data_IF_082027309600
#
_entry.id   IF_082027309600
#
_cell.length_a   1.000
_cell.length_b   1.000
_cell.length_c   1.000
_cell.angle_alpha   90.00
_cell.angle_beta   90.00
_cell.angle_gamma   90.00
#
_symmetry.space_group_name_H-M   'P 1'
#
loop_
_entity.id
_entity.type
_entity.pdbx_description
1 polymer ?
#
# COMPACT_ATOMS: atom_id res chain seq x y z
N UNK A 1 18.85 -24.94 -10.09
CA UNK A 1 17.76 -26.25 -9.02
C UNK A 1 16.66 -25.14 -8.88
N UNK A 2 15.34 -26.01 -8.60
CA UNK A 2 14.39 -24.48 -8.70
C UNK A 2 14.15 -25.03 -6.94
N UNK A 3 13.39 -23.77 -7.26
CA UNK A 3 12.97 -23.34 -5.82
C UNK A 3 11.94 -24.65 -4.60
N UNK A 4 12.24 -25.04 -3.56
CA UNK A 4 11.62 -25.87 -2.78
C UNK A 4 10.63 -25.36 -2.31
N UNK A 5 9.55 -26.14 -1.91
CA UNK A 5 8.49 -25.65 -0.28
C UNK A 5 8.74 -26.84 0.33
N UNK A 6 7.91 -26.79 1.88
CA UNK A 6 8.43 -28.05 2.53
C UNK A 6 7.70 -29.45 2.09
N UNK A 7 6.61 -29.24 0.95
CA UNK A 7 6.10 -30.49 0.71
C UNK A 7 6.56 -30.99 -0.90
N UNK A 8 7.40 -30.12 -1.80
CA UNK A 8 7.75 -30.37 -2.97
C UNK A 8 8.61 -29.07 -3.93
N UNK A 9 8.39 -29.00 -5.41
CA UNK A 9 8.79 -27.98 -6.10
C UNK A 9 7.99 -26.94 -5.91
N UNK A 10 8.45 -25.47 -5.55
CA UNK A 10 7.26 -24.72 -5.74
C UNK A 10 6.87 -23.91 -6.88
N UNK A 11 5.71 -23.82 -7.49
CA UNK A 11 4.84 -23.45 -8.21
C UNK A 11 4.42 -22.35 -8.27
N UNK A 12 4.94 -21.39 -7.56
CA UNK A 12 4.54 -19.77 -7.00
C UNK A 12 4.88 -19.45 -8.47
N UNK A 13 4.11 -17.66 -8.44
CA UNK A 13 3.93 -16.85 -10.11
C UNK A 13 5.49 -16.94 -9.93
N UNK A 14 5.81 -16.12 -9.04
CA UNK A 14 7.23 -15.46 -9.49
C UNK A 14 8.18 -16.61 -9.77
N UNK A 15 8.06 -18.10 -9.51
CA UNK A 15 8.75 -19.03 -10.28
C UNK A 15 8.48 -19.48 -11.95
N UNK A 16 7.21 -19.75 -11.80
CA UNK A 16 6.16 -19.96 -12.92
C UNK A 16 6.44 -19.04 -13.96
N UNK A 17 6.80 -17.33 -13.82
CA UNK A 17 6.98 -16.14 -14.43
C UNK A 17 8.62 -16.24 -14.83
N UNK A 18 9.64 -17.07 -14.81
CA UNK A 18 10.67 -17.19 -14.89
C UNK A 18 11.16 -18.27 -15.72
N UNK A 19 10.29 -19.36 -15.92
CA UNK A 19 9.78 -20.83 -16.47
C UNK A 19 9.21 -20.82 -17.78
N UNK A 20 8.06 -19.29 -17.81
CA UNK A 20 7.23 -19.15 -18.90
C UNK A 20 7.88 -18.95 -19.74
N UNK A 21 9.16 -18.05 -20.36
CA UNK A 21 9.79 -18.19 -21.58
C UNK A 21 10.14 -19.74 -22.10
N UNK A 22 10.81 -20.34 -21.36
CA UNK A 22 11.00 -21.77 -21.61
C UNK A 22 10.11 -22.90 -22.32
N UNK A 23 9.16 -22.64 -21.39
CA UNK A 23 8.30 -23.79 -21.41
C UNK A 23 6.58 -22.88 -21.57
N UNK A 24 6.05 -23.00 -23.38
CA UNK A 24 4.60 -22.29 -23.25
C UNK A 24 3.72 -22.92 -22.18
N UNK A 25 3.39 -24.34 -21.98
CA UNK A 25 2.90 -24.97 -21.03
C UNK A 25 2.58 -23.72 -19.68
N UNK A 26 3.67 -23.26 -18.92
CA UNK A 26 3.84 -22.71 -18.41
C UNK A 26 2.76 -21.44 -18.13
N UNK A 27 2.85 -20.66 -19.44
CA UNK A 27 1.93 -19.40 -19.78
C UNK A 27 0.48 -19.68 -19.66
N UNK A 28 0.14 -21.09 -20.22
CA UNK A 28 -1.32 -21.53 -19.68
C UNK A 28 -1.61 -21.92 -18.51
N UNK A 29 -0.93 -22.38 -17.61
CA UNK A 29 -1.05 -22.77 -16.06
C UNK A 29 -0.90 -21.15 -15.27
N UNK A 30 -0.39 -20.22 -15.70
CA UNK A 30 -0.33 -19.07 -15.51
C UNK A 30 -1.69 -18.17 -15.23
N UNK A 31 -2.53 -18.04 -16.50
CA UNK A 31 -3.50 -17.91 -17.33
C UNK A 31 -4.70 -19.02 -16.51
N UNK A 32 -4.56 -20.15 -16.41
CA UNK A 32 -5.65 -20.73 -15.78
C UNK A 32 -5.91 -20.73 -14.27
N UNK A 33 -4.86 -20.29 -14.00
CA UNK A 33 -4.55 -20.13 -12.41
C UNK A 33 -5.39 -18.34 -12.28
N UNK A 34 -5.10 -17.30 -12.99
CA UNK A 34 -5.59 -16.19 -12.91
C UNK A 34 -7.34 -16.20 -13.12
N UNK A 35 -7.34 -17.03 -14.31
CA UNK A 35 -8.89 -17.01 -14.48
C UNK A 35 -9.36 -17.84 -13.24
N UNK A 36 -9.22 -19.20 -12.87
CA UNK A 36 -9.38 -19.74 -11.76
C UNK A 36 -10.00 -18.87 -10.67
N UNK A 37 -8.94 -17.98 -10.18
CA UNK A 37 -9.13 -17.36 -9.12
C UNK A 37 -10.42 -16.20 -9.24
N UNK A 38 -10.59 -15.30 -10.65
CA UNK A 38 -11.21 -14.57 -10.72
C UNK A 38 -12.52 -15.43 -11.09
N UNK A 39 -13.17 -16.61 -11.23
CA UNK A 39 -14.12 -17.23 -11.52
C UNK A 39 -14.67 -17.80 -9.97
N UNK A 40 -13.48 -17.83 -9.23
CA UNK A 40 -13.58 -18.99 -7.92
C UNK A 40 -14.56 -18.18 -6.70
N UNK A 41 -13.16 -17.31 -6.85
CA UNK A 41 -13.18 -16.06 -5.47
C UNK A 41 -14.15 -14.99 -5.77
N UNK A 42 -14.06 -14.44 -7.13
CA UNK A 42 -14.36 -12.59 -7.32
C UNK A 42 -15.95 -13.15 -8.22
N UNK A 43 -16.08 -13.84 -9.16
CA UNK A 43 -17.64 -14.43 -9.65
C UNK A 43 -18.27 -15.23 -8.38
N UNK A 44 -18.47 -16.22 -8.95
CA UNK A 44 -19.22 -17.09 -8.28
C UNK A 44 -19.32 -16.65 -6.01
N UNK A 45 -17.80 -16.54 -5.90
CA UNK A 45 -17.55 -16.33 -4.10
C UNK A 45 -18.12 -15.34 -3.98
N UNK A 46 -18.49 -14.00 -4.92
CA UNK A 46 -18.68 -12.47 -4.09
C UNK A 46 -20.63 -12.82 -4.64
N UNK A 47 -20.80 -13.78 -5.66
CA UNK A 47 -21.97 -13.54 -5.62
C UNK A 47 -23.14 -14.76 -4.50
N UNK A 48 -22.55 -15.46 -3.73
CA UNK A 48 -22.74 -16.23 -2.82
C UNK A 48 -22.75 -15.38 -1.39
N UNK A 49 -22.26 -14.39 -1.47
CA UNK A 49 -22.29 -12.98 -0.43
C UNK A 49 -23.61 -11.97 -0.75
N UNK A 50 -24.07 -12.07 -1.53
CA UNK A 50 -25.40 -11.36 -2.14
C UNK A 50 -26.68 -11.71 -1.57
N UNK A 51 -26.35 -10.76 -0.35
CA UNK A 51 -28.17 -10.77 0.37
C UNK A 51 -29.38 -10.07 -0.21
N UNK A 52 -30.40 -9.44 0.76
CA UNK A 52 -31.22 -8.60 0.47
C UNK A 52 -30.75 -7.32 -0.22
N UNK A 53 -32.15 -6.38 -0.70
CA UNK A 53 -31.64 -5.37 -1.38
C UNK A 53 -30.58 -5.50 -2.42
N UNK A 54 -29.50 -6.73 -3.13
CA UNK A 54 -28.70 -7.30 -3.91
C UNK A 54 -27.15 -5.94 -3.34
N UNK A 55 -27.58 -6.28 -2.09
CA UNK A 55 -25.94 -5.63 -1.00
C UNK A 55 -25.70 -6.46 -0.85
N UNK A 56 -23.78 -6.13 -0.45
CA UNK A 56 -22.36 -7.13 0.36
C UNK A 56 -22.47 -6.79 1.61
N UNK A 57 -22.44 -7.31 2.36
CA UNK A 57 -22.16 -6.82 4.03
C UNK A 57 -20.62 -7.51 4.28
N UNK A 58 -19.76 -6.97 4.45
CA UNK A 58 -18.35 -7.34 4.26
C UNK A 58 -18.33 -7.08 6.40
N UNK A 59 -17.54 -8.04 6.97
CA UNK A 59 -16.93 -7.98 8.42
C UNK A 59 -15.81 -7.23 8.62
N UNK A 60 -15.68 -5.63 8.79
CA UNK A 60 -13.87 -5.56 9.14
C UNK A 60 -13.17 -5.56 10.34
N UNK A 61 -12.54 -6.21 10.58
CA UNK A 61 -11.69 -6.43 11.74
C UNK A 61 -10.90 -5.78 12.10
N UNK A 62 -10.95 -4.93 13.25
CA UNK A 62 -9.86 -3.98 13.77
C UNK A 62 -8.62 -5.19 14.67
N UNK A 63 -8.68 -6.04 14.99
CA UNK A 63 -7.64 -6.35 15.96
C UNK A 63 -7.03 -7.67 15.12
N UNK A 64 -7.29 -8.45 14.17
CA UNK A 64 -6.40 -8.55 13.00
C UNK A 64 -4.72 -8.69 12.98
N UNK A 65 -4.50 -7.68 12.60
CA UNK A 65 -3.71 -7.49 11.74
C UNK A 65 -2.35 -6.49 12.88
N UNK A 66 -1.07 -7.19 12.93
CA UNK A 66 -0.22 -6.41 13.83
C UNK A 66 0.24 -5.21 13.85
N UNK A 67 0.05 -5.03 12.54
CA UNK A 67 0.14 -3.69 11.65
C UNK A 67 -0.64 -2.16 12.39
N UNK A 68 -2.06 -2.77 12.37
CA UNK A 68 -3.49 -1.64 13.11
C UNK A 68 -4.00 -1.43 11.78
N UNK A 69 -3.84 -2.16 10.36
CA UNK A 69 -4.32 -2.34 9.15
C UNK A 69 -5.86 -2.73 9.46
N UNK A 70 -7.24 -2.52 9.13
CA UNK A 70 -8.29 -3.32 9.01
C UNK A 70 -8.45 -3.85 8.02
N UNK A 71 -8.76 -5.06 8.35
CA UNK A 71 -8.80 -6.24 7.30
C UNK A 71 -10.24 -6.48 7.21
N UNK A 72 -10.72 -7.37 5.70
CA UNK A 72 -11.96 -7.36 5.62
C UNK A 72 -12.49 -8.86 5.62
N UNK A 73 -12.94 -9.65 5.44
CA UNK A 73 -13.35 -10.84 5.94
C UNK A 73 -14.94 -10.81 5.55
N UNK A 74 -15.57 -12.48 4.55
CA UNK A 74 -16.81 -12.78 4.14
C UNK A 74 -17.82 -11.97 4.14
N UNK A 75 -17.48 -11.47 2.28
CA UNK A 75 -16.36 -11.43 1.87
C UNK A 75 -14.96 -10.72 2.26
N UNK A 76 -13.55 -11.03 1.84
CA UNK A 76 -12.94 -9.95 1.66
C UNK A 76 -13.41 -8.82 0.51
N UNK A 77 -13.51 -7.25 0.33
CA UNK A 77 -13.39 -6.38 -0.35
C UNK A 77 -12.17 -5.70 -0.30
N UNK A 78 -11.50 -5.93 0.61
CA UNK A 78 -10.08 -5.13 0.30
C UNK A 78 -9.00 -5.57 -0.92
N UNK A 79 -9.46 -6.60 -1.00
CA UNK A 79 -8.37 -7.57 -2.09
C UNK A 79 -9.22 -7.65 -3.95
N UNK A 80 -10.23 -6.97 -3.70
CA UNK A 80 -10.59 -6.08 -5.54
C UNK A 80 -10.09 -6.12 -6.30
N UNK A 81 -9.88 -6.93 -7.19
CA UNK A 81 -8.42 -7.10 -8.18
C UNK A 81 -8.41 -6.16 -8.68
N UNK A 82 -7.01 -5.13 -9.53
CA UNK A 82 -7.41 -4.08 -9.75
C UNK A 82 -6.08 -4.00 -11.09
N UNK A 83 -5.15 -5.22 -10.42
CA UNK A 83 -3.98 -4.99 -12.01
C UNK A 83 -4.23 -5.40 -13.10
N UNK A 84 -4.85 -6.72 -13.29
CA UNK A 84 -5.22 -7.52 -14.13
C UNK A 84 -6.74 -6.43 -14.84
N UNK A 85 -6.45 -6.49 -16.09
CA UNK A 85 -7.46 -5.63 -16.77
C UNK A 85 -8.94 -6.48 -16.71
N UNK A 86 -8.99 -7.78 -17.35
CA UNK A 86 -10.09 -8.56 -17.10
C UNK A 86 -10.62 -8.63 -15.26
N UNK A 87 -9.65 -8.59 -14.21
CA UNK A 87 -9.70 -9.05 -13.03
C UNK A 87 -10.32 -7.43 -12.69
N UNK A 88 -9.93 -6.48 -13.19
CA UNK A 88 -10.62 -4.88 -12.84
C UNK A 88 -12.23 -5.09 -13.35
N UNK A 89 -12.20 -5.21 -14.44
CA UNK A 89 -13.60 -5.67 -14.75
C UNK A 89 -14.46 -5.92 -13.50
N UNK A 90 -14.19 -6.73 -12.51
CA UNK A 90 -15.00 -7.07 -11.36
C UNK A 90 -15.53 -6.03 -10.77
N UNK A 91 -15.11 -4.72 -10.72
CA UNK A 91 -15.26 -3.33 -10.04
C UNK A 91 -16.42 -2.87 -10.34
N UNK A 92 -17.01 -3.70 -12.33
CA UNK A 92 -18.15 -2.76 -12.62
C UNK A 92 -18.90 -3.45 -12.02
N UNK A 93 -19.48 -4.42 -11.58
CA UNK A 93 -20.34 -4.61 -10.60
C UNK A 93 -21.19 -4.53 -9.33
N UNK A 94 -19.93 -3.69 -8.66
CA UNK A 94 -20.30 -3.00 -7.39
C UNK A 94 -21.06 -1.30 -7.83
N UNK A 95 -22.07 -1.58 -8.34
CA UNK A 95 -23.10 -0.19 -8.09
C UNK A 95 -23.06 0.54 -7.30
N UNK A 96 -23.47 1.87 -7.19
CA UNK A 96 -23.72 2.65 -6.32
C UNK A 96 -25.49 2.50 -6.00
N UNK A 97 -26.16 2.85 -5.24
CA UNK A 97 -27.83 3.13 -5.64
C UNK A 97 -28.13 3.56 -6.74
N UNK A 98 -29.39 4.11 -6.54
CA UNK A 98 -29.82 5.02 -8.01
C UNK A 98 -30.40 6.22 -7.03
N UNK A 99 -29.42 7.82 -8.18
CA UNK A 99 -29.19 8.86 -7.58
C UNK A 99 -28.33 9.18 -6.71
N UNK A 100 -27.17 8.20 -6.68
CA UNK A 100 -25.71 8.37 -5.83
C UNK A 100 -24.44 7.75 -7.12
N UNK A 101 -23.67 8.50 -6.71
CA UNK A 101 -22.23 7.66 -7.39
C UNK A 101 -21.08 7.05 -6.41
N UNK A 102 -19.95 6.80 -6.66
CA UNK A 102 -18.82 6.51 -5.39
C UNK A 102 -18.04 7.14 -5.95
N UNK A 103 -17.30 7.75 -4.92
CA UNK A 103 -16.29 8.49 -4.52
C UNK A 103 -15.37 7.95 -3.99
N UNK A 104 -13.82 7.48 -4.24
CA UNK A 104 -13.09 7.01 -3.88
C UNK A 104 -11.85 8.13 -3.77
N UNK A 105 -11.58 8.23 -2.53
CA UNK A 105 -10.29 8.83 -1.88
C UNK A 105 -9.14 8.03 -2.20
N UNK A 106 -7.94 7.97 -2.36
CA UNK A 106 -6.85 7.34 -2.22
C UNK A 106 -5.44 8.24 -1.37
N UNK A 107 -5.12 8.00 -0.25
CA UNK A 107 -3.71 8.56 -0.15
C UNK A 107 -2.49 8.24 -1.27
N UNK A 108 -2.20 9.41 -1.77
CA UNK A 108 -1.10 9.97 -2.24
C UNK A 108 0.67 9.38 -1.44
N UNK A 109 0.95 8.09 -1.89
CA UNK A 109 1.74 7.67 -1.04
C UNK A 109 2.17 7.55 -0.12
N UNK A 110 1.36 7.46 1.14
CA UNK A 110 1.02 8.10 2.44
C UNK A 110 2.39 7.37 3.23
N UNK A 111 2.85 6.03 3.24
CA UNK A 111 3.50 5.83 3.37
C UNK A 111 5.17 6.38 3.47
N UNK A 112 5.28 6.63 2.39
CA UNK A 112 7.05 7.46 2.02
C UNK A 112 6.13 8.68 2.77
N UNK A 113 5.05 9.54 2.36
CA UNK A 113 4.86 10.73 3.28
C UNK A 113 5.48 10.63 4.93
N UNK A 114 4.95 9.61 5.32
CA UNK A 114 5.07 9.10 6.64
C UNK A 114 6.25 8.78 6.86
N UNK A 115 7.44 8.14 5.97
CA UNK A 115 8.76 7.72 6.59
C UNK A 115 9.35 9.20 6.13
N UNK A 116 9.37 10.43 4.63
CA UNK A 116 10.04 11.86 5.24
C UNK A 116 9.52 12.32 6.12
N UNK A 117 8.29 12.24 6.91
CA UNK A 117 8.14 12.81 8.33
C UNK A 117 8.83 12.60 9.11
N UNK A 118 8.76 11.28 9.56
CA UNK A 118 9.65 10.70 10.66
C UNK A 118 11.01 10.70 10.58
N UNK A 119 11.10 10.81 9.72
CA UNK A 119 12.77 10.33 9.74
C UNK A 119 13.44 11.79 9.35
N UNK A 120 12.87 13.26 9.39
CA UNK A 120 13.24 14.18 9.60
C UNK A 120 14.09 14.70 8.23
N UNK A 121 13.84 13.88 7.20
CA UNK A 121 15.42 14.15 6.03
C UNK A 121 14.66 15.28 5.02
N UNK A 122 15.73 16.41 5.25
CA UNK A 122 14.86 17.96 4.60
C UNK A 122 14.99 17.53 3.44
N UNK A 123 15.83 16.92 2.59
CA UNK A 123 16.03 16.45 1.03
C UNK A 123 14.50 16.40 0.54
N UNK A 124 14.37 14.61 1.46
CA UNK A 124 12.65 13.95 1.07
C UNK A 124 12.01 15.01 1.36
N UNK A 125 11.63 15.82 2.45
CA UNK A 125 10.81 16.65 3.10
C UNK A 125 10.84 17.16 1.73
N UNK A 126 11.98 18.40 1.06
CA UNK A 126 11.61 19.31 0.11
C UNK A 126 11.25 18.65 -1.30
N UNK A 127 11.77 17.28 -1.43
CA UNK A 127 10.95 16.62 -2.30
C UNK A 127 9.69 16.33 -2.50
N UNK A 128 8.83 16.26 -1.45
CA UNK A 128 7.98 16.04 -1.57
C UNK A 128 6.88 17.49 -1.95
N UNK A 129 7.72 18.59 -1.07
CA UNK A 129 6.78 20.11 -1.13
C UNK A 129 6.94 20.80 -2.53
N UNK A 130 7.97 20.43 -2.92
CA UNK A 130 8.05 20.42 -4.59
C UNK A 130 7.10 20.61 -5.74
N UNK A 131 6.17 19.38 -5.46
CA UNK A 131 5.34 18.63 -5.52
C UNK A 131 6.02 18.04 -7.14
N UNK A 132 7.24 17.87 -7.13
CA UNK A 132 7.71 17.15 -7.88
C UNK A 132 7.91 15.50 -8.36
N UNK A 133 7.50 14.77 -9.09
CA UNK A 133 7.83 13.45 -9.32
C UNK A 133 8.87 12.80 -8.37
N UNK A 134 8.12 12.07 -7.12
CA UNK A 134 9.31 12.07 -6.28
C UNK A 134 9.68 11.13 -6.37
N UNK A 135 9.44 9.98 -7.79
CA UNK A 135 10.34 8.71 -8.07
C UNK A 135 11.05 9.35 -9.05
N UNK A 136 10.84 10.06 -9.58
CA UNK A 136 11.92 10.79 -10.83
C UNK A 136 12.71 12.02 -10.20
N UNK A 137 12.84 12.41 -9.07
CA UNK A 137 13.49 13.22 -7.90
C UNK A 137 14.39 12.22 -7.66
N UNK A 138 14.10 10.87 -6.93
CA UNK A 138 15.16 10.03 -6.14
C UNK A 138 15.72 9.30 -7.41
N UNK A 139 14.96 9.21 -8.90
CA UNK A 139 15.88 8.33 -9.69
C UNK A 139 17.21 9.26 -10.15
N UNK A 140 16.58 11.24 -9.86
CA UNK A 140 17.79 11.94 -10.74
C UNK A 140 18.71 11.57 -9.40
N UNK A 141 18.76 12.10 -8.91
CA UNK A 141 19.46 11.96 -7.11
C UNK A 141 20.38 10.75 -7.25
N UNK A 142 19.59 9.50 -7.43
CA UNK A 142 20.32 8.35 -6.77
C UNK A 142 21.44 8.03 -8.01
N UNK A 143 20.87 8.20 -9.24
CA UNK A 143 21.39 7.95 -10.56
C UNK A 143 22.16 9.02 -11.26
N UNK A 144 22.34 10.48 -10.50
CA UNK A 144 22.99 11.62 -10.87
C UNK A 144 22.66 12.29 -12.35
N UNK A 145 21.36 11.99 -12.65
CA UNK A 145 21.01 12.14 -14.17
C UNK A 145 20.41 13.45 -13.80
N UNK A 146 20.38 14.49 -14.98
CA UNK A 146 19.14 15.26 -14.88
C UNK A 146 17.73 14.89 -14.92
N UNK A 147 16.87 15.81 -14.11
CA UNK A 147 15.75 15.20 -14.04
C UNK A 147 15.07 15.03 -14.94
N UNK A 148 15.24 16.15 -16.23
CA UNK A 148 14.26 15.82 -17.65
C UNK A 148 15.18 14.51 -17.95
N UNK A 149 15.88 13.71 -18.00
CA UNK A 149 16.57 12.95 -18.53
C UNK A 149 16.17 11.26 -17.86
N UNK A 150 15.82 11.40 -16.44
CA UNK A 150 15.44 10.04 -16.19
C UNK A 150 14.54 9.55 -17.07
N UNK A 151 14.72 8.42 -17.56
CA UNK A 151 13.67 7.52 -17.98
C UNK A 151 12.84 6.84 -17.23
N UNK A 152 11.84 5.99 -18.04
CA UNK A 152 10.69 5.67 -17.12
C UNK A 152 11.49 4.62 -16.33
N UNK A 153 12.31 3.65 -17.35
CA UNK A 153 12.51 2.48 -16.44
C UNK A 153 13.34 2.62 -15.03
N UNK A 154 14.26 3.64 -15.00
CA UNK A 154 15.01 4.46 -13.86
C UNK A 154 13.76 5.01 -12.59
N UNK A 155 12.89 5.50 -13.27
CA UNK A 155 11.62 6.04 -12.74
C UNK A 155 11.06 4.59 -11.88
N UNK A 156 10.77 3.76 -12.20
CA UNK A 156 10.26 2.22 -11.59
C UNK A 156 11.48 1.89 -11.19
N UNK A 157 12.37 1.56 -11.36
CA UNK A 157 13.59 1.16 -10.75
C UNK A 157 13.53 1.86 -9.41
N UNK A 158 13.76 3.61 -9.32
CA UNK A 158 13.65 4.41 -8.37
C UNK A 158 12.24 4.06 -7.10
N UNK A 159 10.95 4.03 -7.97
CA UNK A 159 9.92 3.63 -7.43
C UNK A 159 9.93 2.04 -6.46
N UNK A 160 10.52 1.17 -7.10
CA UNK A 160 10.63 -0.28 -6.30
C UNK A 160 11.32 0.28 -5.21
N UNK A 161 13.39 0.80 -5.31
CA UNK A 161 13.58 0.98 -4.27
C UNK A 161 13.00 1.87 -3.45
N UNK A 162 12.23 2.85 -3.16
CA UNK A 162 11.23 3.96 -2.70
C UNK A 162 10.59 2.52 -1.53
N UNK A 163 9.90 1.94 -1.99
CA UNK A 163 8.83 0.97 -1.61
C UNK A 163 9.65 0.16 -0.66
N UNK A 164 10.65 -0.62 -1.42
CA UNK A 164 11.60 -1.10 -0.95
C UNK A 164 12.38 -0.87 0.41
N UNK A 165 12.55 -0.10 0.75
CA UNK A 165 13.15 1.30 2.15
C UNK A 165 12.35 0.93 3.29
N UNK A 166 11.09 0.89 2.71
CA UNK A 166 10.35 1.10 3.85
C UNK A 166 9.54 0.26 3.86
N UNK A 167 10.00 -1.26 3.14
CA UNK A 167 9.52 -2.57 3.60
C UNK A 167 11.01 -3.40 4.50
N UNK A 168 11.70 -2.87 3.77
CA UNK A 168 13.26 -3.48 4.99
C UNK A 168 13.97 -4.34 3.60
N UNK A 169 14.05 -3.97 2.61
CA UNK A 169 13.88 -4.87 1.49
C UNK A 169 15.63 -4.95 1.34
N UNK A 170 15.81 -6.77 1.44
CA UNK A 170 17.76 -6.73 0.72
C UNK A 170 17.81 -6.49 -0.76
N UNK A 171 18.89 -6.59 -0.60
CA UNK A 171 19.74 -6.57 -1.80
C UNK A 171 19.01 -7.46 -2.82
N UNK A 172 18.95 -8.72 -2.18
CA UNK A 172 18.07 -9.91 -2.72
C UNK A 172 16.98 -9.77 -2.80
N UNK A 173 16.30 -8.95 -2.35
CA UNK A 173 14.76 -9.08 -2.66
C UNK A 173 14.60 -8.15 -3.72
N UNK A 174 15.46 -6.96 -3.80
CA UNK A 174 15.36 -6.08 -4.64
C UNK A 174 16.51 -6.18 -6.20
N UNK A 175 16.51 -6.52 -6.06
CA UNK A 175 17.56 -7.53 -7.42
C UNK A 175 16.38 -8.98 -8.12
N UNK A 176 15.56 -9.39 -7.54
CA UNK A 176 14.71 -9.89 -7.73
C UNK A 176 13.63 -9.19 -8.62
N UNK A 177 13.29 -7.80 -7.93
CA UNK A 177 11.79 -7.32 -8.25
C UNK A 177 12.30 -6.25 -9.73
N UNK A 178 13.24 -6.05 -9.70
CA UNK A 178 14.15 -5.42 -10.75
C UNK A 178 15.19 -6.14 -11.70
N UNK A 179 15.36 -7.20 -11.69
CA UNK A 179 16.12 -8.34 -12.75
C UNK A 179 17.22 -7.72 -12.99
N UNK A 180 17.87 -7.28 -11.86
CA UNK A 180 18.98 -6.94 -12.20
C UNK A 180 19.98 -7.70 -10.89
N UNK A 181 21.56 -7.37 -11.10
CA UNK A 181 22.58 -8.40 -10.66
C UNK A 181 22.14 -7.66 -9.03
N UNK A 182 22.72 -8.67 -7.86
CA UNK A 182 22.56 -8.27 -6.46
C UNK A 182 23.70 -7.43 -6.37
N UNK A 183 24.81 -7.21 -6.95
CA UNK A 183 25.52 -5.56 -6.95
C UNK A 183 24.90 -4.69 -6.90
N UNK A 184 24.03 -4.58 -7.90
CA UNK A 184 23.89 -3.09 -8.87
C UNK A 184 22.85 -3.08 -7.41
N UNK A 185 21.88 -3.73 -7.20
CA UNK A 185 20.92 -3.96 -6.08
C UNK A 185 21.46 -2.83 -5.03
N UNK A 186 22.54 -3.56 -3.83
CA UNK A 186 23.29 -2.91 -3.10
C UNK A 186 23.36 -1.38 -3.28
N UNK A 187 24.19 -1.08 -4.77
CA UNK A 187 24.98 -0.07 -4.73
C UNK A 187 22.94 0.62 -5.21
N UNK A 188 22.29 0.49 -5.41
CA UNK A 188 21.06 1.30 -5.36
C UNK A 188 20.35 1.92 -4.09
N UNK A 189 20.83 0.29 -2.92
CA UNK A 189 20.23 0.79 -1.44
C UNK A 189 21.27 1.86 -0.95
N UNK A 190 22.60 1.48 -1.32
CA UNK A 190 24.03 2.37 -0.56
C UNK A 190 23.66 3.89 -1.29
N UNK A 191 23.63 3.87 -1.99
CA UNK A 191 23.20 5.82 -3.11
C UNK A 191 21.79 6.20 -2.26
N UNK A 192 21.11 5.41 -2.50
CA UNK A 192 19.72 6.14 -1.41
C UNK A 192 19.89 6.57 -0.50
N UNK A 193 20.70 5.45 0.87
CA UNK A 193 20.99 6.29 1.81
C UNK A 193 21.76 7.26 1.57
N UNK A 194 23.25 7.12 1.44
CA UNK A 194 24.01 8.69 0.74
C UNK A 194 23.18 9.84 0.04
N UNK A 195 22.52 9.94 -0.39
CA UNK A 195 21.21 10.57 -0.84
C UNK A 195 20.61 10.98 0.26
N UNK A 196 19.75 10.49 0.95
CA UNK A 196 18.92 10.77 2.42
C UNK A 196 19.43 9.94 3.80
N UNK A 197 20.43 10.45 4.26
CA UNK A 197 21.37 10.34 5.35
C UNK A 197 20.60 9.99 6.68
N UNK A 198 19.68 11.18 6.83
CA UNK A 198 18.78 10.60 7.75
C UNK A 198 17.30 9.96 7.59
N UNK A 199 17.32 9.26 6.50
CA UNK A 199 16.18 8.11 6.26
C UNK A 199 16.80 6.88 6.99
N UNK A 200 18.31 6.50 6.54
CA UNK A 200 19.25 5.95 7.43
C UNK A 200 19.38 5.64 8.52
N UNK A 201 19.57 7.04 9.55
CA UNK A 201 19.76 6.99 10.96
C UNK A 201 18.23 6.59 11.18
N UNK A 202 17.26 6.66 11.14
CA UNK A 202 15.53 6.70 11.28
C UNK A 202 15.76 4.81 11.31
N UNK A 203 15.87 4.91 10.54
CA UNK A 203 15.60 3.14 10.05
C UNK A 203 16.62 2.18 11.26
N UNK A 204 17.87 2.52 11.54
CA UNK A 204 18.45 2.11 12.06
C UNK A 204 18.38 2.73 13.70
N UNK A 205 17.96 3.65 14.08
CA UNK A 205 17.41 3.70 15.25
C UNK A 205 16.04 3.23 15.89
N UNK A 206 14.79 2.94 14.47
CA UNK A 206 13.49 1.78 15.18
C UNK A 206 14.23 0.35 15.50
N UNK A 207 15.22 0.01 14.84
CA UNK A 207 15.86 -1.53 15.02
C UNK A 207 16.15 -1.25 16.18
N UNK A 208 17.25 -0.45 16.79
CA UNK A 208 17.59 0.09 17.92
C UNK A 208 16.78 0.07 19.05
N UNK A 209 16.17 0.81 18.94
CA UNK A 209 14.68 0.94 19.89
C UNK A 209 14.31 0.09 20.23
N UNK A 210 13.87 -0.97 19.04
CA UNK A 210 13.13 -1.89 18.89
C UNK A 210 13.32 -3.16 19.58
N UNK A 211 14.86 -3.46 19.89
CA UNK A 211 15.86 -4.58 20.32
C UNK A 211 16.15 -4.38 21.70
N UNK A 212 16.05 -2.64 22.20
CA UNK A 212 16.11 -2.40 23.52
C UNK A 212 14.50 -2.46 24.04
N UNK A 213 13.70 -2.56 23.70
CA UNK A 213 11.99 -2.04 24.35
C UNK A 213 11.41 -3.46 23.98
N UNK A 214 11.74 -4.41 23.22
CA UNK A 214 11.30 -5.27 22.58
C UNK A 214 9.66 -5.24 21.78
N UNK A 215 10.01 -4.14 21.46
CA UNK A 215 9.01 -3.74 20.25
C UNK A 215 9.10 -2.06 19.33
N UNK A 216 7.99 -2.53 18.58
CA UNK A 216 8.04 -1.20 17.66
C UNK A 216 7.20 -0.16 17.95
N UNK A 217 6.94 1.31 17.66
CA UNK A 217 6.01 1.95 18.19
C UNK A 217 5.60 3.19 16.76
N UNK A 218 4.08 3.43 16.54
CA UNK A 218 3.89 4.20 15.65
C UNK A 218 4.15 5.47 16.28
N UNK A 219 3.73 6.74 15.19
CA UNK A 219 3.52 8.12 15.80
C UNK A 219 2.69 8.56 16.69
N UNK A 220 1.18 7.83 16.83
CA UNK A 220 0.45 7.87 17.41
C UNK A 220 0.64 6.49 18.89
N UNK A 221 1.60 5.97 18.93
CA UNK A 221 1.83 5.30 20.45
C UNK A 221 1.47 3.75 20.42
N UNK A 222 0.69 2.97 18.97
CA UNK A 222 0.61 2.01 18.93
C UNK A 222 1.63 1.41 18.89
N UNK A 223 1.85 0.37 20.26
CA UNK A 223 2.81 -0.81 20.11
C UNK A 223 2.56 -2.68 19.10
N UNK A 224 3.47 -2.68 19.07
CA UNK A 224 3.63 -3.96 17.85
C UNK A 224 5.59 -4.85 18.52
N UNK A 225 4.61 -6.07 19.43
CA UNK A 225 6.13 -6.56 19.93
C UNK A 225 6.50 -7.54 18.86
N UNK A 226 7.69 -7.37 18.85
CA UNK A 226 8.54 -8.15 17.92
C UNK A 226 9.80 -9.43 18.54
N UNK A 227 9.32 -10.14 19.05
CA UNK A 227 10.40 -11.23 20.02
C UNK A 227 10.98 -11.90 19.26
N UNK A 228 11.17 -11.90 17.78
CA UNK A 228 12.18 -11.97 16.59
C UNK A 228 13.19 -11.73 16.71
N UNK A 229 13.36 -10.11 17.57
CA UNK A 229 15.09 -9.82 17.21
C UNK A 229 15.26 -10.46 18.58
N UNK A 230 15.49 -11.21 19.59
CA UNK A 230 15.85 -11.41 20.75
C UNK A 230 16.13 -13.26 20.20
N UNK A 231 16.07 -13.72 18.98
CA UNK A 231 15.97 -15.17 18.60
C UNK A 231 17.67 -15.02 17.93
N UNK A 232 18.34 -16.34 18.85
CA UNK A 232 19.39 -16.48 17.84
C UNK A 232 20.02 -16.90 16.56
N UNK A 233 18.71 -17.22 16.09
CA UNK A 233 18.17 -17.69 14.56
C UNK A 233 18.31 -16.18 13.41
N UNK A 234 19.75 -16.29 12.28
CA UNK A 234 19.56 -15.37 11.77
C UNK A 234 18.53 -14.96 10.81
N UNK A 235 18.01 -15.99 10.40
CA UNK A 235 17.00 -15.33 9.65
C UNK A 235 15.52 -14.49 10.11
N UNK A 236 15.29 -15.81 11.73
CA UNK A 236 14.18 -15.47 12.48
C UNK A 236 14.58 -13.59 12.79
N UNK A 237 16.07 -13.18 13.28
CA UNK A 237 16.19 -11.99 13.93
C UNK A 237 16.25 -10.94 12.40
N UNK A 238 16.28 -10.91 11.65
CA UNK A 238 16.88 -10.09 10.73
C UNK A 238 15.25 -10.47 10.21
N UNK A 239 14.41 -11.15 10.34
CA UNK A 239 12.89 -10.65 9.62
C UNK A 239 12.31 -9.88 10.90
N UNK A 240 12.71 -10.13 12.04
CA UNK A 240 12.07 -9.23 13.22
C UNK A 240 13.00 -7.84 13.28
N UNK A 241 14.31 -7.68 12.61
CA UNK A 241 14.41 -5.83 11.82
C UNK A 241 13.82 -5.60 11.46
N UNK A 242 13.38 -6.03 9.69
CA UNK A 242 12.61 -6.04 9.10
C UNK A 242 10.66 -5.56 9.58
N UNK A 243 10.20 -6.30 10.50
CA UNK A 243 9.29 -5.98 11.47
C UNK A 243 9.64 -4.24 11.91
N UNK A 244 10.27 -4.09 12.74
CA UNK A 244 10.44 -2.94 13.23
C UNK A 244 11.00 -1.59 12.59
N UNK A 245 11.63 -2.03 11.73
CA UNK A 245 11.60 -1.26 10.09
C UNK A 245 10.12 -0.65 10.19
N UNK A 246 9.22 -1.70 9.41
CA UNK A 246 7.93 -1.50 8.53
C UNK A 246 7.21 -0.85 9.48
N UNK A 247 6.76 -1.19 10.74
CA UNK A 247 5.94 -1.35 11.56
C UNK A 247 5.27 0.15 12.28
N UNK A 248 6.25 0.88 12.67
CA UNK A 248 6.26 2.46 12.41
C UNK A 248 5.73 3.41 11.27
N UNK A 249 5.69 3.07 10.48
CA UNK A 249 5.93 3.27 9.03
C UNK A 249 4.26 2.90 8.59
N UNK A 250 3.97 1.60 8.36
CA UNK A 250 2.86 1.33 8.10
C UNK A 250 1.86 1.10 8.85
N UNK A 251 2.28 1.42 10.25
CA UNK A 251 1.50 1.33 11.03
C UNK A 251 0.94 2.86 11.60
N UNK A 252 1.88 3.83 11.70
CA UNK A 252 1.39 4.80 11.40
C UNK A 252 0.24 5.37 10.04
N UNK A 253 0.22 4.83 8.97
CA UNK A 253 -0.63 5.19 8.36
C UNK A 253 -1.29 4.77 8.42
N UNK A 254 -1.90 3.36 9.00
CA UNK A 254 -3.29 2.71 9.55
C UNK A 254 -3.58 3.69 10.80
N UNK A 255 -2.59 4.49 11.60
CA UNK A 255 -3.95 5.32 12.37
C UNK A 255 -4.02 6.34 11.67
N UNK A 256 -3.48 7.21 11.02
CA UNK A 256 -3.65 7.87 10.03
C UNK A 256 -5.36 8.34 9.22
N UNK A 257 -5.38 7.32 8.43
CA UNK A 257 -6.68 6.64 7.53
C UNK A 257 -7.55 6.51 8.80
N UNK A 258 -7.61 5.70 10.05
CA UNK A 258 -8.63 5.32 10.90
C UNK A 258 -9.15 6.76 11.41
N UNK A 259 -7.92 7.65 12.00
CA UNK A 259 -8.49 9.54 12.39
C UNK A 259 -9.24 10.47 11.14
N UNK A 260 -8.83 9.88 9.82
CA UNK A 260 -9.70 10.25 8.89
C UNK A 260 -11.32 10.03 8.62
N UNK A 261 -11.15 8.43 9.10
CA UNK A 261 -12.53 7.90 8.95
C UNK A 261 -13.21 8.68 10.04
N UNK A 262 -13.07 8.50 11.05
CA UNK A 262 -13.44 8.95 12.23
C UNK A 262 -14.38 10.85 11.67
N UNK A 263 -13.03 11.19 11.46
CA UNK A 263 -13.48 12.76 10.57
C UNK A 263 -14.39 13.27 9.56
N UNK A 264 -14.32 12.26 8.60
CA UNK A 264 -15.06 12.09 7.36
C UNK A 264 -16.58 11.85 7.92
N UNK A 265 -16.66 10.94 8.75
CA UNK A 265 -17.89 10.18 9.33
C UNK A 265 -18.56 11.46 10.17
N UNK A 266 -18.04 11.66 11.41
CA UNK A 266 -18.14 12.77 12.00
C UNK A 266 -18.83 14.10 11.00
N UNK A 267 -18.13 14.62 10.09
CA UNK A 267 -18.66 15.37 9.67
C UNK A 267 -19.84 15.24 8.53
N UNK A 268 -19.60 14.29 7.67
CA UNK A 268 -21.14 14.16 7.04
C UNK A 268 -22.11 13.74 7.92
N UNK A 269 -22.15 13.36 9.26
CA UNK A 269 -23.22 13.56 10.14
C UNK A 269 -23.46 14.44 10.68
N UNK A 270 -22.65 15.84 11.08
CA UNK A 270 -23.09 17.00 11.43
C UNK A 270 -23.67 17.74 10.27
N UNK A 271 -23.05 17.57 9.13
CA UNK A 271 -23.84 18.45 8.15
C UNK A 271 -24.81 17.40 7.56
N UNK A 272 -25.61 16.74 8.06
CA UNK A 272 -26.88 16.11 7.73
C UNK A 272 -26.99 15.56 6.17
N UNK A 273 -25.58 14.95 6.05
CA UNK A 273 -25.41 14.28 4.86
C UNK A 273 -26.01 12.74 4.70
N UNK A 274 -27.06 12.50 3.44
CA UNK A 274 -27.16 11.10 3.22
C UNK A 274 -26.25 10.08 2.58
N UNK A 275 -24.94 10.86 2.31
CA UNK A 275 -23.73 9.72 1.70
C UNK A 275 -23.14 9.16 2.47
N UNK A 276 -22.81 8.24 2.67
CA UNK A 276 -22.20 7.55 3.58
C UNK A 276 -20.39 6.62 3.07
N UNK A 277 -19.89 6.74 4.41
CA UNK A 277 -18.64 5.78 4.32
C UNK A 277 -19.03 4.30 4.05
N UNK A 278 -18.30 3.45 2.98
CA UNK A 278 -18.82 2.44 2.42
C UNK A 278 -17.92 1.15 3.07
N UNK A 279 -16.59 1.66 2.06
CA UNK A 279 -15.32 0.45 2.14
C UNK A 279 -14.16 1.45 2.78
N UNK A 280 -13.45 0.84 3.56
CA UNK A 280 -11.75 1.43 3.33
C UNK A 280 -11.09 0.06 2.98
N UNK A 281 -10.08 0.57 2.11
CA UNK A 281 -9.19 -0.44 1.39
C UNK A 281 -7.73 0.40 1.53
N UNK A 282 -6.92 -0.61 2.79
CA UNK A 282 -5.86 0.09 3.02
C UNK A 282 -5.57 1.69 3.44
N UNK A 283 -5.25 2.52 2.25
CA UNK A 283 -5.08 4.08 2.56
C UNK A 283 -5.98 4.47 1.33
N UNK A 284 -7.25 4.04 0.62
CA UNK A 284 -8.50 4.43 0.12
C UNK A 284 -9.57 4.73 0.76
N UNK A 285 -10.43 5.32 0.86
CA UNK A 285 -11.73 5.15 1.60
C UNK A 285 -12.98 5.42 0.12
N UNK A 286 -14.06 4.69 0.35
CA UNK A 286 -14.79 4.45 -0.69
C UNK A 286 -15.98 5.25 0.07
N UNK A 287 -16.85 6.07 -0.85
CA UNK A 287 -17.88 7.33 -0.03
C UNK A 287 -19.17 7.09 -1.15
N UNK A 288 -20.13 5.85 -0.86
CA UNK A 288 -21.17 6.11 -2.00
C UNK A 288 -22.09 7.70 -1.78
N UNK A 289 -22.21 8.48 -2.46
CA UNK A 289 -22.49 9.82 -2.37
C UNK A 289 -23.49 10.09 -3.06
N UNK A 290 -24.55 11.18 -2.73
CA UNK A 290 -25.28 11.79 -3.02
C UNK A 290 -25.34 12.36 -4.87
N UNK A 291 -26.04 12.50 -5.75
CA UNK A 291 -25.12 13.25 -6.16
C UNK A 291 -25.33 14.54 -6.58
N UNK A 292 -26.41 14.84 -5.55
CA UNK A 292 -26.87 16.51 -4.85
C UNK A 292 -26.17 16.96 -4.20
N UNK A 293 -25.06 15.86 -3.22
CA UNK A 293 -24.07 16.23 -2.14
C UNK A 293 -22.66 15.89 -2.52
N UNK A 294 -22.22 16.11 -4.13
CA UNK A 294 -20.95 15.58 -4.54
C UNK A 294 -19.91 16.53 -3.90
N UNK A 295 -19.94 17.73 -4.50
CA UNK A 295 -19.34 18.81 -4.34
C UNK A 295 -18.58 19.25 -2.80
N UNK A 296 -19.83 18.91 -1.75
CA UNK A 296 -19.53 19.04 -0.56
C UNK A 296 -19.04 17.80 0.41
N UNK A 297 -19.32 16.66 -0.41
CA UNK A 297 -18.13 15.56 0.28
C UNK A 297 -16.97 15.50 -0.14
N UNK A 298 -16.36 16.08 -1.50
CA UNK A 298 -14.73 16.19 -2.24
C UNK A 298 -14.33 16.86 -1.08
N UNK A 299 -15.00 18.69 -0.76
CA UNK A 299 -14.78 19.49 0.22
C UNK A 299 -14.36 18.80 1.75
N UNK A 300 -15.06 17.37 2.33
CA UNK A 300 -14.84 16.81 3.43
C UNK A 300 -14.28 16.10 3.51
N UNK A 301 -13.40 14.89 2.09
CA UNK A 301 -12.32 14.46 1.82
C UNK A 301 -11.06 15.10 1.59
N UNK A 302 -11.54 16.07 1.19
CA UNK A 302 -9.73 16.85 0.93
C UNK A 302 -9.24 17.63 2.41
N UNK A 303 -10.31 17.98 2.86
CA UNK A 303 -10.09 18.97 4.13
C UNK A 303 -9.81 17.38 5.60
N UNK A 304 -11.10 16.86 5.54
CA UNK A 304 -10.63 15.90 7.04
C UNK A 304 -9.53 14.44 6.45
N UNK A 305 -9.28 14.55 5.46
CA UNK A 305 -8.24 13.42 5.18
C UNK A 305 -6.80 14.55 4.70
N UNK A 306 -6.78 15.39 4.32
CA UNK A 306 -5.39 16.12 4.38
C UNK A 306 -4.88 16.57 5.78
N UNK A 307 -5.81 17.09 6.48
CA UNK A 307 -5.68 16.97 7.66
C UNK A 307 -5.59 16.22 8.96
N UNK A 308 -5.89 15.15 8.91
CA UNK A 308 -5.98 13.74 9.98
C UNK A 308 -4.78 14.06 10.38
N UNK A 309 -3.53 14.05 9.77
CA UNK A 309 -2.48 14.22 10.96
C UNK A 309 -1.43 15.24 10.34
N UNK A 310 -0.64 15.81 11.49
CA UNK A 310 0.09 16.76 11.13
C UNK A 310 1.50 16.41 11.01
N UNK A 311 1.87 16.24 10.06
CA UNK A 311 3.46 16.08 9.54
C UNK A 311 4.17 16.39 9.02
N UNK A 312 5.14 17.27 8.42
CA UNK A 312 6.88 17.34 8.22
C UNK A 312 6.04 18.26 6.78
N UNK A 313 5.56 16.87 5.68
CA UNK A 313 5.08 16.81 4.74
C UNK A 313 3.41 16.44 4.86
N UNK A 314 2.62 17.19 3.89
CA UNK A 314 1.56 17.44 3.53
C UNK A 314 1.10 16.29 3.02
N UNK A 315 -0.27 15.93 3.62
CA UNK A 315 -0.96 14.44 2.82
C UNK A 315 -1.60 15.19 1.94
N UNK A 316 -1.60 13.98 0.72
CA UNK A 316 -2.47 14.50 -0.60
C UNK A 316 -2.92 13.30 -0.56
N UNK A 317 -4.53 13.30 -1.48
CA UNK A 317 -5.17 12.51 -1.87
C UNK A 317 -5.59 12.41 -2.95
N UNK A 318 -5.53 11.23 -3.87
CA UNK A 318 -6.73 11.49 -4.97
C UNK A 318 -7.69 11.42 -5.03
N UNK A 319 -8.70 11.69 -5.84
CA UNK A 319 -10.30 11.86 -5.73
C UNK A 319 -11.16 11.51 -7.09
N UNK A 320 -11.60 10.15 -7.18
CA UNK A 320 -12.26 9.63 -8.33
C UNK A 320 -13.62 9.76 -8.22
N UNK A 321 -14.47 9.98 -9.13
CA UNK A 321 -15.82 9.73 -9.24
C UNK A 321 -16.45 8.85 -10.38
N UNK A 322 -16.89 8.32 -10.15
CA UNK A 322 -17.85 7.23 -10.59
C UNK A 322 -19.11 6.61 -10.96
N UNK A 323 -19.48 5.98 -11.76
CA UNK A 323 -21.14 5.23 -11.30
C UNK A 323 -21.08 3.90 -10.89
N UNK A 324 -19.92 2.76 -10.91
CA UNK A 324 -19.40 1.89 -10.37
C UNK A 324 -17.76 2.57 -9.70
N UNK A 325 -17.37 1.12 -9.15
CA UNK A 325 -16.17 1.26 -8.57
C UNK A 325 -15.11 0.61 -9.88
N UNK A 326 -14.97 0.31 -10.68
CA UNK A 326 -14.47 0.71 -11.85
C UNK A 326 -13.86 1.77 -12.20
N UNK A 327 -14.58 2.60 -12.59
CA UNK A 327 -14.79 3.99 -12.68
C UNK A 327 -14.54 4.81 -11.71
N UNK A 328 -14.54 4.87 -10.82
CA UNK A 328 -14.12 5.37 -9.34
C UNK A 328 -12.89 5.03 -9.03
N UNK A 329 -12.28 5.24 -10.35
CA UNK A 329 -10.32 5.21 -10.20
C UNK A 329 -9.76 5.86 -11.32
#
# INVERSE_FOLDING_TARGET
GGKKTKTGYSTAADVLEKLSGEYPVVKHILEYRGLTKLKSTYADGLAAYIEDENRIHSTFNQTITATGRISSTEPNLQNIPIRMELGRQIRKVFIPKDGYCFMDADYSQIELRVLASMSGDERLIEAYRSHADIHRTTASQVFHIPFEEVTDLQRRNAKAVNFGIVYGISSFGLSEDLSISRKEAAAYIEQYFETYPQVKQFIDSLVKDAKKNGYAVTLYGRRRPVPELFSSNFMQRSFGERVAMNSPIQGTAADIIKIAMIRVFERLKKEGLKSKLILQVHDELLIETALEEEEQVRMILEEEMVHASSLAVELEIDLHVGINWYEAK
#
